data_IF_834765333522
#
_entry.id   IF_834765333522
#
_cell.length_a   1.000
_cell.length_b   1.000
_cell.length_c   1.000
_cell.angle_alpha   90.00
_cell.angle_beta   90.00
_cell.angle_gamma   90.00
#
_symmetry.space_group_name_H-M   'P 1'
#
loop_
_entity.id
_entity.type
_entity.pdbx_description
1 polymer ?
#
# COMPACT_ATOMS: atom_id res chain seq x y z
N UNK A 1 -5.24 -15.90 14.96
CA UNK A 1 -5.92 -14.56 14.55
C UNK A 1 -7.06 -14.78 15.23
N UNK A 2 -7.59 -13.16 15.71
CA UNK A 2 -9.15 -13.04 16.29
C UNK A 2 -9.88 -12.37 14.97
N UNK A 3 -10.49 -13.13 14.11
CA UNK A 3 -11.34 -12.21 13.28
C UNK A 3 -12.61 -11.87 13.69
N UNK A 4 -13.15 -10.28 13.22
CA UNK A 4 -13.82 -10.19 13.69
C UNK A 4 -14.57 -9.25 12.25
N UNK A 5 -16.00 -9.80 12.41
CA UNK A 5 -16.59 -8.65 11.32
C UNK A 5 -16.92 -7.46 11.44
N UNK A 6 -16.13 -6.28 10.91
CA UNK A 6 -17.25 -5.08 11.48
C UNK A 6 -17.28 -3.84 10.31
N UNK A 7 -18.07 -3.50 10.08
CA UNK A 7 -18.75 -2.34 9.18
C UNK A 7 -18.04 -0.93 9.63
N UNK A 8 -16.71 -0.46 9.09
CA UNK A 8 -16.24 0.45 10.13
C UNK A 8 -16.84 1.99 10.29
N UNK A 9 -18.08 1.83 9.58
CA UNK A 9 -19.12 2.93 9.71
C UNK A 9 -19.75 3.21 11.00
N UNK A 10 -19.66 1.54 11.28
CA UNK A 10 -20.70 1.39 12.68
C UNK A 10 -19.34 1.57 13.72
N UNK A 11 -20.02 2.83 14.77
CA UNK A 11 -19.41 2.80 15.64
C UNK A 11 -19.62 1.77 17.08
N UNK A 12 -20.21 1.01 17.35
CA UNK A 12 -20.83 0.21 17.90
C UNK A 12 -19.69 -1.44 17.90
N UNK A 13 -19.77 -1.75 16.41
CA UNK A 13 -18.79 -2.66 15.96
C UNK A 13 -17.49 -2.78 15.80
N UNK A 14 -17.29 -1.50 16.06
CA UNK A 14 -15.67 -0.85 15.91
C UNK A 14 -15.31 -0.79 17.29
N UNK A 15 -15.87 -0.26 18.18
CA UNK A 15 -15.95 -0.37 19.72
C UNK A 15 -15.91 -1.84 20.10
N UNK A 16 -16.36 -2.61 19.48
CA UNK A 16 -16.65 -4.19 20.15
C UNK A 16 -15.52 -4.95 19.47
N UNK A 17 -15.29 -4.78 18.61
CA UNK A 17 -13.97 -5.39 18.25
C UNK A 17 -12.88 -5.09 18.92
N UNK A 18 -12.41 -3.59 19.30
CA UNK A 18 -11.15 -3.20 19.47
C UNK A 18 -11.38 -4.20 21.25
N UNK A 19 -12.52 -4.32 21.85
CA UNK A 19 -12.51 -4.54 23.26
C UNK A 19 -12.49 -6.21 23.17
N UNK A 20 -12.88 -6.84 22.01
CA UNK A 20 -12.56 -8.27 21.60
C UNK A 20 -10.95 -8.74 21.77
N UNK A 21 -10.37 -7.37 21.23
CA UNK A 21 -9.37 -7.74 21.16
C UNK A 21 -8.13 -7.41 21.96
N UNK A 22 -8.47 -6.43 22.66
CA UNK A 22 -8.43 -6.13 24.24
C UNK A 22 -7.84 -7.28 25.18
N UNK A 23 -9.81 -7.81 24.96
CA UNK A 23 -9.99 -8.87 26.09
C UNK A 23 -8.56 -10.15 25.68
N UNK A 24 -8.52 -10.41 24.39
CA UNK A 24 -7.55 -11.79 23.59
C UNK A 24 -6.25 -11.54 23.73
N UNK A 25 -5.91 -10.34 23.44
CA UNK A 25 -4.37 -9.93 23.46
C UNK A 25 -4.07 -9.15 24.65
N UNK A 26 -5.07 -8.42 25.38
CA UNK A 26 -4.13 -7.74 26.52
C UNK A 26 -4.07 -6.26 25.97
N UNK A 27 -3.97 -5.79 24.84
CA UNK A 27 -4.09 -4.70 24.53
C UNK A 27 -3.93 -4.23 22.70
N UNK A 28 -3.78 -2.36 22.57
CA UNK A 28 -3.65 -3.11 20.81
C UNK A 28 -2.09 -2.06 20.83
N UNK A 29 -1.47 -2.72 19.83
CA UNK A 29 0.21 -2.65 19.86
C UNK A 29 0.43 -1.27 18.19
N UNK A 30 -1.15 -1.81 17.68
CA UNK A 30 -0.64 -1.40 16.01
C UNK A 30 -1.84 -1.14 15.54
N UNK A 31 -2.49 -0.32 14.99
CA UNK A 31 -3.79 -0.16 13.91
C UNK A 31 -2.99 0.26 12.80
N UNK A 32 -3.91 -0.72 11.57
CA UNK A 32 -3.88 -0.20 10.18
C UNK A 32 -4.84 0.17 10.04
N UNK A 33 -5.23 1.28 9.56
CA UNK A 33 -6.78 1.64 8.90
C UNK A 33 -6.76 1.59 7.38
N UNK A 34 -6.60 -0.03 7.20
CA UNK A 34 -6.54 -0.34 6.08
C UNK A 34 -8.09 0.06 4.88
N UNK A 35 -9.11 -0.05 5.75
CA UNK A 35 -10.64 0.02 5.13
C UNK A 35 -10.69 1.57 3.79
N UNK A 36 -10.77 1.22 2.62
CA UNK A 36 -10.85 2.16 1.58
C UNK A 36 -12.43 1.90 0.36
N UNK A 37 -12.74 3.15 0.61
CA UNK A 37 -14.51 3.16 -0.59
C UNK A 37 -13.43 4.64 -1.54
N UNK A 38 -13.82 4.03 -2.96
CA UNK A 38 -13.47 5.26 -4.52
C UNK A 38 -14.32 5.18 -5.51
N UNK A 39 -14.26 6.24 -5.58
CA UNK A 39 -15.04 6.59 -6.85
C UNK A 39 -13.97 7.48 -8.13
N UNK A 40 -13.46 6.25 -8.74
CA UNK A 40 -12.93 7.19 -10.19
C UNK A 40 -14.41 7.96 -11.28
N UNK A 41 -14.76 8.79 -10.61
CA UNK A 41 -15.72 9.57 -11.08
C UNK A 41 -15.30 11.04 -11.56
N UNK A 42 -15.43 12.09 -12.08
CA UNK A 42 -15.94 13.38 -11.94
C UNK A 42 -16.49 14.19 -11.13
N UNK A 43 -15.95 15.09 -10.70
CA UNK A 43 -17.38 16.18 -9.53
C UNK A 43 -18.74 15.67 -10.12
N UNK A 44 -18.99 16.31 -11.42
CA UNK A 44 -20.17 15.80 -11.80
C UNK A 44 -21.11 14.48 -11.71
N UNK A 45 -20.46 14.01 -11.67
CA UNK A 45 -20.77 12.23 -12.44
C UNK A 45 -20.76 11.46 -10.80
N UNK A 46 -20.04 11.77 -9.99
CA UNK A 46 -19.99 11.17 -8.63
C UNK A 46 -21.86 11.42 -7.91
N UNK A 47 -21.96 10.26 -7.46
CA UNK A 47 -23.57 10.52 -6.96
C UNK A 47 -23.13 10.93 -5.54
N UNK A 48 -23.83 11.62 -4.82
CA UNK A 48 -23.95 11.94 -3.20
C UNK A 48 -23.56 10.36 -2.49
N UNK A 49 -24.20 9.48 -2.34
CA UNK A 49 -24.34 8.10 -1.93
C UNK A 49 -22.65 7.55 -2.37
N UNK A 50 -21.83 8.27 -2.87
CA UNK A 50 -20.63 7.17 -2.97
C UNK A 50 -20.01 8.42 -2.60
N UNK A 51 -20.16 9.76 -2.46
CA UNK A 51 -19.41 10.52 -1.09
C UNK A 51 -19.60 10.18 0.10
N UNK A 52 -20.97 10.19 0.22
CA UNK A 52 -21.17 9.70 1.72
C UNK A 52 -20.35 8.06 2.36
N UNK A 53 -20.44 7.28 1.32
CA UNK A 53 -19.70 6.71 1.32
C UNK A 53 -18.08 6.32 2.06
N UNK A 54 -17.63 7.07 0.58
CA UNK A 54 -16.48 7.44 1.03
C UNK A 54 -15.76 8.18 2.33
N UNK A 55 -16.56 8.94 2.48
CA UNK A 55 -16.21 9.61 3.91
C UNK A 55 -16.27 9.26 4.93
N UNK A 56 -17.23 8.62 4.86
CA UNK A 56 -17.85 7.16 5.74
C UNK A 56 -16.98 6.41 6.65
N UNK A 57 -16.15 5.28 5.40
CA UNK A 57 -15.29 4.79 5.48
C UNK A 57 -14.07 5.21 5.57
N UNK A 58 -13.66 5.99 4.55
CA UNK A 58 -12.19 6.66 4.61
C UNK A 58 -11.45 7.73 5.58
N UNK A 59 -12.63 8.74 5.80
CA UNK A 59 -12.56 9.85 6.72
C UNK A 59 -12.89 9.48 8.45
N UNK A 60 -14.23 9.22 8.48
CA UNK A 60 -14.63 9.17 9.29
C UNK A 60 -14.64 7.02 10.17
N UNK A 61 -14.33 6.49 9.62
CA UNK A 61 -14.11 4.93 10.18
C UNK A 61 -13.25 5.18 10.75
N UNK A 62 -11.64 5.42 9.66
CA UNK A 62 -10.13 5.41 10.30
C UNK A 62 -10.10 6.73 11.00
N UNK A 63 -11.00 7.84 11.74
CA UNK A 63 -11.07 8.61 13.04
C UNK A 63 -11.55 8.06 14.20
N UNK A 64 -12.71 7.29 13.96
CA UNK A 64 -12.97 6.28 14.81
C UNK A 64 -12.42 5.15 15.50
N UNK A 65 -11.67 4.41 14.41
CA UNK A 65 -10.59 3.29 14.99
C UNK A 65 -9.78 3.86 15.74
N UNK A 66 -8.96 4.94 15.26
CA UNK A 66 -7.85 5.59 15.63
C UNK A 66 -8.47 5.99 17.27
N UNK A 67 -9.38 6.89 17.23
CA UNK A 67 -9.97 7.53 18.63
C UNK A 67 -10.20 6.01 19.98
N UNK A 68 -10.57 5.44 19.02
CA UNK A 68 -11.01 4.03 20.35
C UNK A 68 -9.90 2.95 20.63
N UNK A 69 -8.72 3.37 19.59
CA UNK A 69 -7.39 2.44 20.12
C UNK A 69 -6.53 3.05 20.42
N UNK A 70 -6.50 4.50 20.50
CA UNK A 70 -5.39 5.42 21.06
C UNK A 70 -5.64 5.38 22.41
N UNK A 71 -6.26 4.93 23.40
CA UNK A 71 -6.21 4.68 24.86
C UNK A 71 -4.93 3.35 25.37
N UNK A 72 -5.26 2.82 24.32
CA UNK A 72 -4.51 1.11 24.27
C UNK A 72 -3.37 1.21 23.92
N UNK A 73 -2.67 1.94 22.64
CA UNK A 73 -2.02 2.55 21.55
C UNK A 73 -1.02 2.81 22.80
N UNK A 74 -1.41 4.14 23.70
CA UNK A 74 -0.81 4.83 24.53
C UNK A 74 -0.45 4.44 25.72
N UNK A 75 -0.72 2.99 26.04
CA UNK A 75 -0.25 1.82 26.89
C UNK A 75 0.69 1.15 26.11
N UNK A 76 0.86 0.81 24.97
CA UNK A 76 1.79 0.14 24.41
C UNK A 76 3.54 0.87 24.45
N UNK A 77 4.35 -0.64 24.22
CA UNK A 77 5.52 -0.01 24.51
C UNK A 77 6.14 0.10 23.36
N UNK A 78 5.73 -0.48 21.71
CA UNK A 78 5.41 -0.20 20.33
C UNK A 78 4.73 0.43 19.51
N UNK A 79 4.28 1.11 20.16
CA UNK A 79 2.70 1.60 19.46
C UNK A 79 3.10 2.55 18.45
N UNK A 80 2.77 2.18 16.81
CA UNK A 80 3.37 2.80 15.96
C UNK A 80 2.37 3.85 15.59
N UNK A 81 1.11 4.13 15.94
CA UNK A 81 0.39 5.65 16.04
C UNK A 81 1.38 6.84 15.96
N UNK A 82 2.37 6.41 17.17
CA UNK A 82 3.58 7.53 17.81
C UNK A 82 4.26 8.22 16.25
N UNK A 83 4.23 7.39 15.53
CA UNK A 83 4.91 7.38 13.67
C UNK A 83 4.19 8.36 12.72
N UNK A 84 3.23 9.00 13.25
CA UNK A 84 2.33 9.73 12.06
C UNK A 84 2.71 11.17 12.69
N UNK A 85 2.40 11.98 12.09
CA UNK A 85 1.90 13.40 12.04
C UNK A 85 0.56 13.66 12.76
N UNK A 86 0.08 15.20 13.56
CA UNK A 86 -0.91 15.14 13.43
C UNK A 86 -1.52 16.17 12.22
N UNK A 87 -2.88 16.14 12.07
CA UNK A 87 -3.49 16.98 11.10
C UNK A 87 -3.06 18.38 11.05
N UNK A 88 -2.50 18.71 12.05
CA UNK A 88 -2.33 20.84 11.80
C UNK A 88 -1.43 20.73 10.49
N UNK A 89 -0.41 20.27 10.01
CA UNK A 89 0.36 19.62 8.99
C UNK A 89 0.15 20.41 8.07
N UNK A 90 -1.23 19.44 7.95
CA UNK A 90 -2.22 19.78 6.81
C UNK A 90 -2.88 20.73 6.71
N UNK A 91 -3.03 22.10 7.51
CA UNK A 91 -3.58 22.74 7.88
C UNK A 91 -2.86 24.03 7.18
N UNK A 92 -1.73 24.06 7.98
CA UNK A 92 -0.42 25.08 7.61
C UNK A 92 0.19 24.61 6.19
N UNK A 93 0.02 24.07 5.79
CA UNK A 93 0.05 23.39 4.48
C UNK A 93 -0.45 24.19 3.30
N UNK A 94 -2.49 23.96 3.56
CA UNK A 94 -3.26 24.75 2.99
C UNK A 94 -2.96 26.41 3.37
N UNK A 95 -3.07 26.75 4.41
CA UNK A 95 -2.45 28.04 4.47
C UNK A 95 -1.35 28.40 3.52
N UNK A 96 -0.17 27.85 3.62
CA UNK A 96 0.74 28.58 3.00
C UNK A 96 0.29 28.53 1.18
N UNK A 97 -0.58 27.78 1.17
CA UNK A 97 -1.39 27.49 -0.50
C UNK A 97 -1.99 28.23 -0.55
N UNK A 98 -2.59 29.11 0.04
CA UNK A 98 -3.83 29.84 0.06
C UNK A 98 -3.42 31.33 0.12
N UNK A 99 -2.03 31.60 0.20
CA UNK A 99 -0.84 32.73 0.67
C UNK A 99 -0.28 32.70 -0.53
N UNK A 100 -0.30 31.90 -1.44
CA UNK A 100 0.76 31.85 -2.87
C UNK A 100 0.17 32.51 -3.21
N UNK A 101 0.78 33.37 -4.52
CA UNK A 101 0.12 33.78 -5.69
C UNK A 101 -0.90 33.12 -6.84
N UNK A 102 -1.94 33.38 -7.69
CA UNK A 102 -2.39 32.76 -8.40
C UNK A 102 -1.74 31.18 -9.51
N UNK A 103 -0.49 31.98 -9.79
CA UNK A 103 0.17 31.45 -10.72
C UNK A 103 0.62 30.02 -9.90
N UNK A 104 0.48 30.13 -8.87
CA UNK A 104 0.84 28.55 -7.82
C UNK A 104 -0.01 27.42 -7.81
N UNK A 105 -1.32 27.66 -8.80
CA UNK A 105 -2.26 26.73 -9.19
C UNK A 105 -1.72 25.27 -9.89
N UNK A 106 -2.62 24.43 -9.13
CA UNK A 106 -2.33 23.17 -9.74
C UNK A 106 -0.92 22.18 -9.64
N UNK A 107 -0.35 23.16 -8.82
CA UNK A 107 0.94 22.13 -8.60
C UNK A 107 0.71 21.15 -7.15
N UNK A 108 1.05 20.07 -7.53
CA UNK A 108 1.29 18.71 -6.42
C UNK A 108 2.61 18.54 -5.42
N UNK A 109 1.82 18.55 -4.70
CA UNK A 109 2.90 19.32 -3.22
C UNK A 109 3.01 18.49 -1.82
N UNK A 110 3.81 18.11 -1.22
CA UNK A 110 4.00 17.63 0.17
C UNK A 110 4.29 18.47 0.87
N UNK A 111 2.86 18.41 1.93
CA UNK A 111 2.81 19.04 3.26
C UNK A 111 3.85 19.39 3.80
N UNK A 112 5.03 18.66 4.20
CA UNK A 112 6.47 18.81 5.03
C UNK A 112 7.38 19.36 4.48
N UNK A 113 7.58 19.08 2.87
CA UNK A 113 8.35 19.98 1.88
C UNK A 113 7.81 21.57 1.58
N UNK A 114 6.77 21.61 1.70
CA UNK A 114 6.04 22.99 1.32
C UNK A 114 6.44 23.99 2.63
N UNK A 115 6.13 23.34 3.63
CA UNK A 115 6.40 24.04 5.15
C UNK A 115 7.79 24.07 5.36
N UNK A 116 8.81 23.31 4.64
CA UNK A 116 9.95 23.49 4.90
C UNK A 116 10.56 24.66 4.20
N UNK A 117 10.09 24.67 3.09
CA UNK A 117 10.47 25.58 1.77
C UNK A 117 9.54 27.18 2.55
N UNK A 118 8.76 27.27 3.34
CA UNK A 118 8.36 28.27 4.09
C UNK A 118 9.01 28.68 5.51
N UNK A 119 10.23 27.54 5.07
CA UNK A 119 11.53 28.12 6.52
C UNK A 119 10.74 27.56 7.77
N UNK A 120 10.19 26.74 8.19
CA UNK A 120 9.97 25.72 8.99
C UNK A 120 10.59 24.35 9.65
N UNK A 121 11.43 24.35 10.25
CA UNK A 121 12.54 23.77 10.37
C UNK A 121 11.90 22.41 11.61
N UNK A 122 11.65 22.87 12.22
CA UNK A 122 11.11 21.96 13.17
C UNK A 122 10.07 21.43 13.17
N UNK A 123 10.25 20.05 12.81
CA UNK A 123 8.77 19.39 11.75
C UNK A 123 8.16 18.73 13.11
N UNK A 124 8.56 18.15 14.32
CA UNK A 124 8.17 17.58 15.74
C UNK A 124 7.04 18.61 15.88
N UNK A 125 7.37 19.45 16.37
CA UNK A 125 5.78 19.83 16.50
C UNK A 125 4.64 19.57 15.81
N UNK A 126 4.75 18.98 14.51
CA UNK A 126 3.35 18.45 13.76
C UNK A 126 3.56 16.35 14.07
N UNK A 127 4.46 16.20 14.78
CA UNK A 127 4.45 14.82 14.97
C UNK A 127 3.84 14.61 16.12
N UNK A 128 2.83 13.52 16.08
CA UNK A 128 1.75 12.60 17.25
C UNK A 128 3.13 12.14 18.31
N UNK A 129 3.87 11.72 18.54
CA UNK A 129 5.20 11.97 19.79
C UNK A 129 6.39 12.50 18.61
N UNK A 130 6.86 13.70 19.61
CA UNK A 130 7.97 14.47 19.04
C UNK A 130 9.06 13.25 19.63
N UNK A 131 10.36 13.39 18.43
CA UNK A 131 11.40 12.26 18.74
C UNK A 131 10.78 11.16 18.19
N UNK A 132 10.08 10.44 17.81
CA UNK A 132 10.05 9.33 17.24
C UNK A 132 10.21 8.97 15.38
N UNK A 133 10.80 8.34 14.93
CA UNK A 133 10.80 8.00 13.48
C UNK A 133 9.30 7.74 12.76
N UNK A 134 9.28 9.04 11.81
CA UNK A 134 7.59 8.70 11.25
C UNK A 134 7.50 7.37 10.38
N UNK A 135 6.60 6.91 9.95
CA UNK A 135 6.04 5.90 9.22
C UNK A 135 6.32 6.59 7.53
N UNK A 136 6.79 6.47 6.43
CA UNK A 136 6.69 7.50 5.56
C UNK A 136 5.01 6.31 4.82
N UNK A 137 4.79 8.00 4.00
CA UNK A 137 3.93 7.41 2.92
C UNK A 137 3.77 6.34 2.17
N UNK A 138 2.63 5.57 2.02
CA UNK A 138 3.17 4.56 0.53
C UNK A 138 3.28 5.34 -0.73
N UNK A 139 2.42 6.63 -0.61
CA UNK A 139 2.52 7.33 -2.09
C UNK A 139 3.63 7.99 -1.87
N UNK A 140 4.52 8.23 -1.52
CA UNK A 140 6.10 9.19 -1.21
C UNK A 140 6.81 8.19 -2.20
N UNK A 141 7.37 9.01 -3.48
CA UNK A 141 8.67 7.97 -3.78
C UNK A 141 10.27 7.69 -3.17
N UNK A 142 10.14 7.63 -2.09
CA UNK A 142 11.43 7.55 -1.24
C UNK A 142 11.74 5.84 -2.13
N UNK A 143 13.39 5.84 -2.05
CA UNK A 143 13.92 4.40 -2.41
C UNK A 143 13.83 3.71 -0.95
N UNK A 144 13.50 2.50 -1.08
CA UNK A 144 13.93 1.33 -0.50
C UNK A 144 14.99 1.21 0.41
N UNK A 145 16.08 2.03 -0.08
CA UNK A 145 17.00 1.97 0.62
C UNK A 145 17.74 3.31 1.62
N UNK A 146 16.62 4.68 1.56
CA UNK A 146 16.49 5.61 2.30
C UNK A 146 15.73 5.20 3.47
N UNK A 147 14.87 4.30 3.07
CA UNK A 147 13.59 3.91 4.46
C UNK A 147 14.77 3.16 5.07
N UNK A 148 15.17 1.99 4.78
CA UNK A 148 16.40 1.22 5.27
C UNK A 148 16.94 1.91 6.31
N UNK A 149 17.58 2.83 5.49
CA UNK A 149 18.67 3.84 6.55
C UNK A 149 18.13 4.47 7.40
N UNK A 150 16.91 5.15 7.70
CA UNK A 150 16.14 5.85 8.29
C UNK A 150 15.86 4.63 9.27
N UNK A 151 15.14 3.65 9.21
CA UNK A 151 15.05 2.86 10.09
C UNK A 151 15.98 1.96 11.19
N UNK A 152 17.57 1.70 9.87
CA UNK A 152 18.05 1.46 11.05
C UNK A 152 18.81 2.49 11.70
N UNK A 153 19.19 4.09 11.87
CA UNK A 153 19.59 4.25 12.52
C UNK A 153 18.57 4.75 13.87
N UNK A 154 17.62 4.38 13.72
CA UNK A 154 16.46 4.08 14.58
C UNK A 154 16.21 2.80 15.64
N UNK A 155 17.18 1.88 15.07
CA UNK A 155 17.22 0.33 15.34
C UNK A 155 16.11 -0.54 15.16
N UNK A 156 15.37 -0.14 13.91
CA UNK A 156 14.99 -1.27 12.99
C UNK A 156 15.66 -2.00 11.79
N UNK A 157 14.85 -3.35 11.68
CA UNK A 157 15.40 -4.23 10.37
C UNK A 157 14.65 -3.95 9.36
N UNK A 158 15.05 -3.97 8.17
CA UNK A 158 14.46 -3.88 7.13
C UNK A 158 14.28 -5.17 6.52
N UNK A 159 12.73 -5.66 5.94
CA UNK A 159 13.13 -7.37 5.27
C UNK A 159 13.56 -7.71 4.09
N UNK A 160 14.13 -6.62 3.01
CA UNK A 160 14.21 -7.11 1.78
C UNK A 160 15.89 -6.21 1.35
N UNK A 161 16.36 -7.13 0.62
CA UNK A 161 17.37 -6.64 -0.21
C UNK A 161 17.10 -7.18 -1.80
N UNK A 162 17.19 -6.16 -2.60
CA UNK A 162 17.15 -6.39 -3.98
C UNK A 162 18.73 -6.62 -4.94
N UNK A 163 18.90 -7.59 -5.82
CA UNK A 163 20.03 -7.57 -6.05
C UNK A 163 19.86 -7.49 -7.58
N UNK A 164 20.85 -6.41 -8.27
CA UNK A 164 20.96 -6.33 -9.47
C UNK A 164 21.65 -7.23 -10.28
N UNK A 165 20.97 -7.52 -11.41
CA UNK A 165 21.46 -8.29 -12.76
C UNK A 165 21.12 -7.96 -13.99
N UNK A 166 21.94 -7.37 -14.78
CA UNK A 166 21.86 -7.07 -16.08
C UNK A 166 22.21 -8.36 -17.16
N UNK A 167 21.34 -8.57 -17.96
CA UNK A 167 21.90 -9.34 -19.04
C UNK A 167 20.69 -8.96 -20.51
N UNK A 168 21.64 -9.05 -21.51
CA UNK A 168 21.14 -9.12 -23.04
C UNK A 168 19.59 -9.76 -23.65
N UNK A 169 18.85 -9.18 -23.91
CA UNK A 169 17.24 -9.04 -23.72
C UNK A 169 16.85 -9.60 -25.49
N UNK A 170 16.29 -10.98 -25.21
CA UNK A 170 15.64 -11.75 -27.14
C UNK A 170 14.41 -11.72 -26.29
N UNK A 171 13.73 -11.31 -24.58
CA UNK A 171 12.17 -11.41 -24.98
C UNK A 171 11.95 -11.22 -23.52
N UNK A 172 12.19 -9.44 -23.12
CA UNK A 172 12.05 -9.21 -22.22
C UNK A 172 10.81 -9.62 -20.78
N UNK A 173 9.88 -10.35 -20.88
CA UNK A 173 8.21 -11.22 -20.59
C UNK A 173 9.01 -12.23 -20.12
N UNK A 174 10.09 -13.21 -20.74
CA UNK A 174 10.66 -14.47 -20.74
C UNK A 174 11.42 -14.33 -19.81
N UNK A 175 12.77 -13.69 -19.76
CA UNK A 175 13.50 -13.00 -19.12
C UNK A 175 12.81 -12.91 -17.51
N UNK A 176 11.88 -12.22 -17.10
CA UNK A 176 11.13 -11.98 -15.94
C UNK A 176 10.68 -13.10 -15.40
N UNK A 177 9.84 -14.33 -16.18
CA UNK A 177 9.58 -15.07 -15.79
C UNK A 177 10.42 -16.43 -15.25
N UNK A 178 12.10 -15.94 -16.05
CA UNK A 178 13.01 -17.53 -15.85
C UNK A 178 13.47 -16.32 -13.95
N UNK A 179 13.48 -15.29 -13.94
CA UNK A 179 14.02 -14.94 -12.49
C UNK A 179 12.88 -15.51 -11.55
N UNK A 180 11.76 -15.00 -12.07
CA UNK A 180 10.61 -15.18 -11.11
C UNK A 180 10.64 -16.84 -10.86
N UNK A 181 10.93 -17.90 -11.70
CA UNK A 181 10.94 -19.40 -11.67
C UNK A 181 12.40 -19.46 -10.82
N UNK A 182 13.40 -19.33 -10.77
CA UNK A 182 14.31 -18.95 -9.85
C UNK A 182 14.67 -18.65 -8.75
N UNK A 183 13.47 -17.94 -8.24
CA UNK A 183 13.22 -16.80 -6.93
C UNK A 183 12.13 -17.93 -6.29
N UNK A 184 11.76 -18.88 -6.73
CA UNK A 184 10.66 -19.77 -5.96
C UNK A 184 10.94 -20.83 -5.09
N UNK A 185 10.76 -21.16 -3.74
CA UNK A 185 10.94 -21.68 -3.23
C UNK A 185 9.44 -21.77 -2.33
N UNK A 186 10.39 -22.77 -1.03
CA UNK A 186 8.98 -23.93 -0.06
C UNK A 186 8.35 -22.53 0.78
N UNK A 187 8.80 -21.30 0.98
CA UNK A 187 8.09 -20.69 1.61
C UNK A 187 7.78 -19.91 0.90
N UNK A 188 8.37 -19.23 -0.31
CA UNK A 188 7.05 -18.69 -0.90
C UNK A 188 5.53 -19.27 -1.48
N UNK A 189 6.37 -20.70 -1.88
CA UNK A 189 4.92 -21.62 -1.72
C UNK A 189 3.87 -21.98 -0.81
N UNK A 190 3.74 -22.45 0.79
CA UNK A 190 3.72 -22.42 1.69
C UNK A 190 2.66 -20.79 2.45
N UNK A 191 3.55 -19.92 2.09
CA UNK A 191 3.03 -18.62 2.60
C UNK A 191 2.30 -17.92 1.48
N UNK A 192 1.59 -18.20 0.25
CA UNK A 192 0.89 -17.84 -1.01
C UNK A 192 -0.44 -18.61 -1.40
N UNK A 193 0.15 -20.30 -1.41
CA UNK A 193 -1.26 -21.31 -1.85
C UNK A 193 -2.04 -20.55 -2.33
N UNK A 194 -1.13 -20.04 -4.05
CA UNK A 194 -2.16 -19.68 -4.83
C UNK A 194 -1.50 -19.93 -6.21
N UNK A 195 -2.64 -19.81 -7.88
CA UNK A 195 -1.69 -20.03 -8.77
C UNK A 195 -2.28 -18.50 -9.44
N UNK A 196 -1.37 -18.12 -9.76
CA UNK A 196 -1.73 -17.06 -11.00
C UNK A 196 -1.64 -17.76 -12.29
N UNK A 197 -2.73 -16.65 -13.33
CA UNK A 197 -2.05 -16.83 -14.69
C UNK A 197 -2.22 -15.36 -15.19
N UNK A 198 -1.12 -14.92 -16.17
CA UNK A 198 -0.94 -13.46 -16.64
C UNK A 198 -1.15 -14.18 -18.34
N UNK A 199 -2.11 -13.16 -18.57
CA UNK A 199 -2.51 -13.28 -19.95
C UNK A 199 -1.93 -11.68 -20.67
N UNK A 200 -1.42 -11.58 -21.64
CA UNK A 200 -0.75 -10.48 -22.00
C UNK A 200 -0.74 -10.74 -23.32
N UNK A 201 -1.02 -9.48 -23.31
CA UNK A 201 -1.17 -8.56 -24.87
C UNK A 201 0.21 -7.53 -25.64
N UNK A 202 -0.03 -7.66 -26.30
CA UNK A 202 0.94 -6.37 -27.51
C UNK A 202 2.17 -7.17 -27.52
N UNK A 203 3.26 -6.23 -27.23
CA UNK A 203 4.31 -6.99 -28.15
C UNK A 203 5.03 -8.27 -28.04
N UNK A 204 4.52 -8.81 -27.13
CA UNK A 204 4.80 -10.37 -26.74
C UNK A 204 3.78 -10.88 -25.74
N UNK A 205 2.76 -11.08 -26.86
CA UNK A 205 1.89 -11.91 -26.27
C UNK A 205 1.58 -13.49 -26.23
N UNK A 206 1.22 -13.84 -24.71
CA UNK A 206 1.03 -14.90 -24.49
C UNK A 206 0.15 -15.33 -22.86
N UNK A 207 0.09 -16.21 -22.55
CA UNK A 207 -0.27 -17.11 -21.36
C UNK A 207 0.89 -17.15 -20.84
N UNK A 208 1.05 -16.92 -19.41
CA UNK A 208 2.06 -17.71 -18.26
C UNK A 208 1.35 -17.41 -17.07
N UNK A 209 2.09 -18.85 -16.30
CA UNK A 209 1.78 -18.71 -15.54
C UNK A 209 2.54 -18.58 -14.10
N UNK A 210 2.25 -18.62 -12.80
CA UNK A 210 3.03 -18.82 -11.46
C UNK A 210 2.37 -19.61 -10.27
N UNK A 211 2.78 -20.76 -10.24
CA UNK A 211 2.31 -21.53 -9.41
C UNK A 211 3.08 -21.71 -7.84
N UNK A 212 2.48 -21.20 -6.94
CA UNK A 212 3.01 -21.27 -5.84
C UNK A 212 2.48 -21.76 -4.67
N UNK A 213 1.12 -22.57 -5.48
CA UNK A 213 0.02 -23.53 -4.28
C UNK A 213 0.53 -25.56 -4.86
N UNK A 214 1.17 -26.10 -5.56
CA UNK A 214 1.24 -27.55 -6.01
C UNK A 214 3.06 -27.46 -5.60
N UNK A 215 3.32 -28.83 -4.88
CA UNK A 215 4.48 -29.33 -5.38
C UNK A 215 5.53 -28.23 -4.77
N UNK A 216 6.76 -28.30 -5.35
CA UNK A 216 7.80 -26.73 -5.42
C UNK A 216 7.50 -25.30 -6.03
N UNK A 217 6.40 -25.57 -6.84
CA UNK A 217 5.80 -24.23 -6.64
C UNK A 217 6.20 -25.02 -8.87
N UNK A 218 5.94 -23.16 -9.32
CA UNK A 218 6.65 -23.03 -10.82
C UNK A 218 5.79 -22.34 -11.43
N UNK A 219 6.62 -21.61 -12.68
CA UNK A 219 6.25 -19.99 -13.58
C UNK A 219 7.05 -20.76 -14.89
N UNK A 220 6.37 -20.31 -15.75
CA UNK A 220 6.34 -20.58 -17.39
C UNK A 220 5.49 -19.71 -18.23
N UNK A 221 5.93 -20.08 -19.44
CA UNK A 221 4.89 -19.84 -20.71
C UNK A 221 3.77 -20.85 -20.87
N UNK A 222 2.30 -20.87 -20.95
CA UNK A 222 1.42 -21.29 -21.08
C UNK A 222 0.26 -21.43 -19.62
N UNK A 223 -0.50 -22.75 -20.48
CA UNK A 223 -1.69 -22.54 -19.01
C UNK A 223 -1.06 -23.62 -18.16
N UNK A 224 -1.35 -22.30 -16.27
CA UNK A 224 -1.27 -23.35 -15.47
C UNK A 224 -1.63 -24.87 -15.73
N UNK A 225 -1.12 -25.60 -14.61
CA UNK A 225 -1.89 -27.17 -14.44
C UNK A 225 -2.61 -27.38 -13.70
N UNK A 226 -3.36 -26.74 -12.96
CA UNK A 226 -4.62 -26.35 -12.49
C UNK A 226 -5.08 -25.57 -12.46
N UNK A 227 -6.36 -25.28 -12.49
CA UNK A 227 -7.37 -23.91 -12.41
C UNK A 227 -6.81 -22.74 -11.51
N UNK A 228 -6.63 -21.57 -12.44
CA UNK A 228 -5.76 -20.19 -11.78
C UNK A 228 -7.05 -19.90 -10.80
N UNK A 229 -6.44 -19.45 -9.51
CA UNK A 229 -6.91 -18.19 -8.04
C UNK A 229 -7.06 -17.38 -8.87
N UNK A 230 -6.27 -16.71 -9.36
CA UNK A 230 -6.07 -15.30 -10.02
C UNK A 230 -5.65 -15.13 -11.60
N UNK A 231 -6.34 -14.50 -11.99
CA UNK A 231 -6.26 -14.17 -13.97
C UNK A 231 -6.05 -12.56 -13.58
N UNK A 232 -4.81 -12.62 -14.16
CA UNK A 232 -4.19 -10.77 -14.27
C UNK A 232 -4.04 -10.81 -16.03
N UNK A 233 -4.74 -9.61 -16.15
CA UNK A 233 -4.45 -9.67 -17.89
C UNK A 233 -4.01 -8.02 -18.13
N UNK A 234 -2.79 -7.58 -18.93
CA UNK A 234 -2.30 -6.34 -19.34
C UNK A 234 -1.40 -6.48 -20.57
N UNK A 235 -1.00 -5.29 -20.96
CA UNK A 235 0.11 -5.07 -21.83
C UNK A 235 1.77 -5.85 -21.66
N UNK A 236 2.20 -6.57 -22.27
CA UNK A 236 3.44 -6.75 -21.89
C UNK A 236 4.28 -5.93 -21.81
N UNK A 237 4.35 -4.73 -21.98
CA UNK A 237 5.51 -3.69 -22.01
C UNK A 237 5.48 -2.70 -20.39
N UNK A 238 4.06 -3.15 -20.10
CA UNK A 238 3.28 -2.39 -18.67
C UNK A 238 3.58 -4.10 -17.75
N UNK A 239 3.87 -4.80 -17.90
CA UNK A 239 3.98 -6.11 -16.97
C UNK A 239 5.68 -5.74 -16.23
N UNK A 240 6.32 -5.46 -17.95
CA UNK A 240 7.58 -5.56 -18.06
C UNK A 240 8.82 -4.19 -17.22
N UNK A 241 7.44 -3.00 -17.06
CA UNK A 241 7.51 -1.94 -16.13
C UNK A 241 6.79 -2.35 -14.56
N UNK A 242 6.30 -2.69 -14.57
CA UNK A 242 5.90 -3.65 -13.11
C UNK A 242 6.71 -4.34 -12.90
N UNK A 243 6.90 -5.03 -12.93
CA UNK A 243 8.38 -6.40 -12.43
C UNK A 243 9.90 -5.24 -12.27
N UNK A 244 9.87 -4.51 -12.77
CA UNK A 244 11.12 -3.59 -13.04
C UNK A 244 10.61 -2.51 -11.83
N UNK A 245 10.04 -2.04 -11.44
CA UNK A 245 9.21 -1.36 -10.46
C UNK A 245 9.55 0.18 -11.11
N UNK A 246 8.92 0.23 -12.39
CA UNK A 246 8.59 1.83 -13.58
C UNK A 246 7.66 1.65 -13.16
N UNK A 247 6.39 0.61 -13.19
CA UNK A 247 5.09 0.93 -12.50
C UNK A 247 4.60 0.22 -11.62
N UNK A 248 4.19 1.03 -10.60
CA UNK A 248 3.36 0.22 -9.21
C UNK A 248 1.68 -0.27 -9.65
N UNK A 249 1.88 -1.76 -9.12
CA UNK A 249 0.53 -2.57 -9.05
C UNK A 249 -0.73 -1.66 -9.31
N UNK A 250 -1.10 -1.14 -7.92
CA UNK A 250 -1.66 0.10 -7.60
C UNK A 250 -2.41 0.84 -8.68
N UNK A 251 -1.33 1.38 -9.33
CA UNK A 251 -1.83 2.72 -10.66
C UNK A 251 -1.94 1.88 -11.61
N UNK A 252 -1.32 0.57 -12.10
CA UNK A 252 -1.43 -0.29 -13.04
C UNK A 252 -3.16 -0.32 -13.24
N UNK A 253 -3.73 -0.95 -11.71
CA UNK A 253 -4.94 -1.57 -11.35
C UNK A 253 -5.69 -0.30 -11.50
N UNK A 254 -5.80 0.53 -11.21
CA UNK A 254 -6.51 1.65 -10.63
C UNK A 254 -6.63 2.90 -12.35
N UNK A 255 -5.78 2.34 -13.18
CA UNK A 255 -5.93 3.12 -14.86
C UNK A 255 -6.36 1.97 -15.24
N UNK A 256 -6.99 1.04 -14.78
CA UNK A 256 -7.39 -0.20 -15.83
C UNK A 256 -6.48 -1.00 -16.42
N UNK A 257 -5.09 -0.78 -16.69
CA UNK A 257 -3.56 -1.20 -17.43
C UNK A 257 -3.70 -2.64 -17.30
N UNK A 258 -3.88 -2.65 -15.92
CA UNK A 258 -3.99 -4.26 -14.93
C UNK A 258 -5.64 -4.71 -14.61
N UNK A 259 -5.90 -5.63 -14.70
CA UNK A 259 -7.51 -6.05 -14.85
C UNK A 259 -7.02 -7.44 -14.04
N UNK A 260 -7.86 -7.59 -12.83
CA UNK A 260 -7.90 -8.91 -11.86
C UNK A 260 -9.01 -9.49 -12.26
N UNK A 261 -8.88 -10.99 -12.16
CA UNK A 261 -10.19 -11.46 -12.01
C UNK A 261 -9.96 -12.77 -11.14
N UNK A 262 -10.80 -13.11 -10.15
CA UNK A 262 -10.72 -14.58 -9.06
C UNK A 262 -10.50 -14.24 -7.89
N UNK A 263 -10.14 -15.14 -7.11
CA UNK A 263 -9.75 -14.69 -5.45
C UNK A 263 -8.78 -14.03 -4.93
N UNK A 264 -8.47 -12.98 -4.75
CA UNK A 264 -7.19 -12.01 -4.50
C UNK A 264 -6.74 -12.57 -2.62
#
# INVERSE_FOLDING_TARGET
ALPCIVDVRDENQITEAVEKAVNAFGGIDILVNNASAISLTNTLETPMKKVDLMMGVNTRGTYLASKVCIPYLKKSKVAHILQCRTPDIMADAAYSIFTKPKNFSGNFVIDEELLRQEGIKDMDAYAVSPGHPLLPDFFLDESPDALASAMEEHGATAAFKVGKAQAKITSPVGETFKVIEGSINEEAVKSTQGIYQFVLFGAEEGTWYLDLKSGCGGAGKGEPSDKADVVMSMDSGDFVKMFTGKLKPTMAFMSGKLKIKGDM
#
